data_IF_365653602222
#
_entry.id   IF_365653602222
#
_cell.length_a   1.000
_cell.length_b   1.000
_cell.length_c   1.000
_cell.angle_alpha   90.00
_cell.angle_beta   90.00
_cell.angle_gamma   90.00
#
_symmetry.space_group_name_H-M   'P 1'
#
loop_
_entity.id
_entity.type
_entity.pdbx_description
1 polymer ?
#
# COMPACT_ATOMS: atom_id res chain seq x y z
N UNK A 1 3.44 19.15 21.25
CA UNK A 1 3.81 18.09 20.51
C UNK A 1 2.69 17.09 19.87
N UNK A 2 1.35 17.29 20.87
CA UNK A 2 0.60 16.35 20.34
C UNK A 2 -0.05 16.47 19.18
N UNK A 3 -0.32 18.09 18.55
CA UNK A 3 -0.28 18.36 16.91
C UNK A 3 0.31 17.76 16.04
N UNK A 4 1.55 17.77 16.45
CA UNK A 4 2.80 17.23 15.15
C UNK A 4 2.30 15.42 15.33
N UNK A 5 1.97 15.06 16.35
CA UNK A 5 1.80 13.62 16.04
C UNK A 5 0.26 13.79 15.33
N UNK A 6 -1.20 14.22 15.83
CA UNK A 6 -1.93 14.07 14.93
C UNK A 6 -1.57 14.24 13.40
N UNK A 7 -1.08 15.01 13.24
CA UNK A 7 -1.18 15.47 11.56
C UNK A 7 -0.18 14.06 11.00
N UNK A 8 0.97 13.44 11.23
CA UNK A 8 1.87 12.30 11.58
C UNK A 8 0.85 11.57 11.03
N UNK A 9 -0.05 11.11 12.25
CA UNK A 9 -1.06 10.16 12.56
C UNK A 9 -2.07 10.35 11.12
N UNK A 10 -2.44 11.24 10.91
CA UNK A 10 -3.42 11.63 9.55
C UNK A 10 -2.91 11.37 8.22
N UNK A 11 -1.91 11.65 7.93
CA UNK A 11 -1.11 10.98 6.90
C UNK A 11 -1.13 9.40 6.82
N UNK A 12 -0.70 8.82 7.77
CA UNK A 12 -0.42 7.85 7.99
C UNK A 12 -1.66 6.93 7.61
N UNK A 13 -2.26 7.41 8.22
CA UNK A 13 -4.11 7.24 8.14
C UNK A 13 -4.71 6.95 6.38
N UNK A 14 -4.16 8.19 6.24
CA UNK A 14 -4.70 8.28 4.70
C UNK A 14 -3.99 7.29 3.55
N UNK A 15 -2.63 7.05 4.30
CA UNK A 15 -1.97 6.27 3.16
C UNK A 15 -2.18 4.54 3.20
N UNK A 16 -2.72 4.22 4.77
CA UNK A 16 -3.34 2.73 5.26
C UNK A 16 -4.58 2.49 4.18
N UNK A 17 -5.41 4.05 3.87
CA UNK A 17 -6.53 4.07 2.74
C UNK A 17 -5.96 3.57 1.20
N UNK A 18 -5.16 4.39 0.96
CA UNK A 18 -4.13 4.12 -0.17
C UNK A 18 -4.20 2.92 -0.50
N UNK A 19 -3.23 2.30 0.54
CA UNK A 19 -2.96 0.34 0.48
C UNK A 19 -4.02 0.02 0.25
N UNK A 20 -5.06 -0.11 1.07
CA UNK A 20 -6.76 -0.74 1.08
C UNK A 20 -7.16 -0.56 -0.44
N UNK A 21 -7.17 0.71 -0.86
CA UNK A 21 -7.79 0.75 -2.60
C UNK A 21 -6.74 -0.22 -3.34
N UNK A 22 -5.27 -0.05 -3.17
CA UNK A 22 -4.63 -0.58 -4.70
C UNK A 22 -5.16 -1.96 -3.77
N UNK A 23 -4.93 -3.14 -2.71
CA UNK A 23 -5.63 -4.28 -2.28
C UNK A 23 -6.61 -4.66 -3.46
N UNK A 24 -7.73 -3.52 -3.85
CA UNK A 24 -8.98 -4.16 -3.88
C UNK A 24 -8.61 -3.82 -5.44
N UNK A 25 -8.29 -2.94 -6.12
CA UNK A 25 -7.35 -2.50 -7.10
C UNK A 25 -6.94 -3.89 -7.94
N UNK A 26 -5.97 -4.41 -7.44
CA UNK A 26 -5.12 -5.60 -8.00
C UNK A 26 -6.13 -6.89 -7.72
N UNK A 27 -6.90 -6.93 -7.23
CA UNK A 27 -8.19 -7.99 -7.53
C UNK A 27 -8.86 -7.84 -9.00
N UNK A 28 -9.17 -6.68 -9.07
CA UNK A 28 -9.98 -5.85 -9.99
C UNK A 28 -9.98 -6.99 -11.54
N UNK A 29 -8.36 -7.40 -11.82
CA UNK A 29 -8.39 -7.62 -12.86
C UNK A 29 -8.64 -9.45 -12.85
N UNK A 30 -8.74 -10.01 -11.15
CA UNK A 30 -9.25 -11.26 -11.27
C UNK A 30 -10.55 -11.28 -11.44
N UNK A 31 -11.60 -10.36 -10.77
CA UNK A 31 -13.14 -10.52 -11.59
C UNK A 31 -13.55 -10.18 -12.29
N UNK A 32 -12.03 -9.07 -13.37
CA UNK A 32 -12.83 -8.67 -14.46
C UNK A 32 -11.94 -8.74 -15.56
N UNK A 33 -11.32 -9.62 -15.99
CA UNK A 33 -10.27 -9.99 -16.76
C UNK A 33 -9.95 -9.01 -18.10
N UNK A 34 -11.37 -9.67 -18.59
CA UNK A 34 -11.73 -8.10 -20.25
C UNK A 34 -11.17 -6.92 -19.63
N UNK A 35 -11.50 -6.37 -18.74
CA UNK A 35 -11.69 -5.08 -18.34
C UNK A 35 -10.87 -4.03 -18.10
N UNK A 36 -10.49 -2.92 -19.32
CA UNK A 36 -9.49 -2.12 -19.25
C UNK A 36 -9.76 -0.68 -18.94
N UNK A 37 -9.02 -0.13 -17.66
CA UNK A 37 -9.14 1.13 -17.50
C UNK A 37 -8.88 1.78 -18.27
N UNK A 38 -10.19 2.87 -18.59
CA UNK A 38 -10.06 4.16 -19.66
C UNK A 38 -10.36 5.52 -18.65
N UNK A 39 -9.81 6.34 -19.88
CA UNK A 39 -10.24 7.95 -19.01
C UNK A 39 -9.65 7.98 -17.52
N UNK A 40 -10.74 8.59 -16.92
CA UNK A 40 -10.57 8.88 -15.24
C UNK A 40 -9.80 8.09 -14.11
N UNK A 41 -10.57 6.87 -14.79
CA UNK A 41 -10.74 5.46 -13.72
C UNK A 41 -9.08 4.75 -13.90
N UNK A 42 -8.57 5.08 -15.34
CA UNK A 42 -6.70 4.42 -15.27
C UNK A 42 -6.14 5.65 -14.63
N UNK A 43 -6.26 7.01 -14.77
CA UNK A 43 -5.72 7.46 -13.84
C UNK A 43 -5.79 7.79 -12.78
N UNK A 44 -6.71 7.21 -12.29
CA UNK A 44 -7.07 6.98 -10.89
C UNK A 44 -5.89 5.93 -10.03
N UNK A 45 -5.56 4.93 -10.89
CA UNK A 45 -5.31 3.57 -10.93
C UNK A 45 -3.83 4.02 -10.14
N UNK A 46 -3.30 4.38 -11.77
CA UNK A 46 -2.10 5.25 -12.02
C UNK A 46 -1.56 5.88 -10.73
N UNK A 47 -2.66 6.97 -10.27
CA UNK A 47 -2.46 7.69 -9.33
C UNK A 47 -1.87 7.01 -7.50
N UNK A 48 -2.87 5.69 -7.73
CA UNK A 48 -2.17 5.26 -6.08
C UNK A 48 -1.29 4.07 -7.35
N UNK A 49 -0.99 3.46 -7.70
CA UNK A 49 0.35 2.39 -8.50
C UNK A 49 1.39 3.75 -8.00
N UNK A 50 1.77 4.09 -8.55
CA UNK A 50 2.76 5.58 -8.36
C UNK A 50 2.95 6.11 -6.77
N UNK A 51 1.91 5.97 -5.90
CA UNK A 51 2.26 5.93 -4.74
C UNK A 51 2.28 4.67 -3.43
N UNK A 52 2.36 3.30 -4.31
CA UNK A 52 2.17 2.70 -3.21
C UNK A 52 3.34 1.71 -3.89
N UNK A 53 3.77 1.58 -5.47
CA UNK A 53 5.12 1.48 -5.86
C UNK A 53 6.10 1.18 -5.64
N UNK A 54 6.96 2.67 -4.69
CA UNK A 54 7.98 3.31 -4.05
C UNK A 54 8.46 2.39 -2.88
N UNK A 55 7.32 2.09 -2.57
CA UNK A 55 7.47 1.18 -0.50
C UNK A 55 7.30 0.14 -1.10
N UNK A 56 7.02 -0.65 -1.64
CA UNK A 56 6.74 -2.24 -2.20
C UNK A 56 8.15 -2.66 -3.25
N UNK A 57 8.73 -1.59 -3.95
CA UNK A 57 9.88 -1.57 -4.66
C UNK A 57 10.77 -1.60 -4.10
N UNK A 58 11.28 -0.92 -2.60
CA UNK A 58 11.94 -0.60 -1.77
C UNK A 58 12.15 -1.96 -0.92
N UNK A 59 10.86 -2.03 -0.55
CA UNK A 59 10.88 -3.45 0.60
C UNK A 59 11.57 -4.83 -0.32
N UNK A 60 11.07 -5.06 -1.88
CA UNK A 60 11.54 -5.70 -2.93
C UNK A 60 13.18 -6.02 -2.93
N UNK A 61 13.74 -4.88 -2.28
CA UNK A 61 15.18 -5.02 -2.19
C UNK A 61 15.42 -5.88 -1.00
N UNK A 62 14.92 -5.55 -0.05
CA UNK A 62 15.18 -6.31 1.13
C UNK A 62 15.06 -7.83 1.04
N UNK A 63 13.43 -8.29 0.64
CA UNK A 63 13.06 -9.46 0.77
C UNK A 63 12.46 -9.44 -0.56
N UNK A 64 13.99 -10.51 -1.26
CA UNK A 64 13.77 -10.77 -3.11
C UNK A 64 11.95 -11.89 -2.85
N UNK A 65 10.99 -11.94 -4.23
CA UNK A 65 10.06 -12.04 -4.51
C UNK A 65 10.48 -13.72 -4.01
N UNK A 66 10.74 -14.25 -2.87
CA UNK A 66 9.54 -16.27 -2.97
C UNK A 66 8.85 -16.45 -3.87
N UNK A 67 9.17 -16.89 -4.82
CA UNK A 67 8.29 -17.45 -5.77
C UNK A 67 8.34 -18.98 -5.54
N UNK A 68 7.38 -19.16 -4.40
CA UNK A 68 6.89 -20.46 -3.92
C UNK A 68 5.78 -20.84 -4.88
N UNK A 69 6.63 -21.94 -5.77
CA UNK A 69 5.03 -22.73 -6.43
C UNK A 69 4.28 -21.79 -7.27
N UNK A 70 4.21 -20.89 -7.90
CA UNK A 70 3.13 -19.92 -8.81
C UNK A 70 2.55 -19.12 -8.43
N UNK A 71 2.43 -18.91 -7.07
CA UNK A 71 1.36 -17.91 -6.38
C UNK A 71 2.84 -16.77 -5.86
N UNK A 72 2.78 -15.83 -6.96
CA UNK A 72 3.66 -14.50 -6.48
C UNK A 72 2.66 -13.80 -5.41
N UNK A 73 2.76 -14.52 -3.83
CA UNK A 73 1.67 -14.23 -2.98
C UNK A 73 2.03 -12.86 -2.89
N UNK A 74 0.69 -11.67 -2.66
CA UNK A 74 1.03 -9.83 -2.28
C UNK A 74 1.84 -9.84 -1.41
N UNK A 75 2.78 -10.62 -0.67
CA UNK A 75 3.96 -10.74 0.07
C UNK A 75 4.28 -9.33 0.40
N UNK A 76 4.55 -8.71 -0.71
CA UNK A 76 5.43 -7.52 -0.78
C UNK A 76 3.82 -6.56 0.26
N UNK A 77 2.79 -6.92 -0.56
CA UNK A 77 1.87 -5.78 -0.15
C UNK A 77 1.45 -6.19 1.34
N UNK A 78 1.39 -6.98 1.90
CA UNK A 78 1.69 -7.42 3.33
C UNK A 78 2.46 -6.78 4.00
N UNK A 79 3.34 -6.87 3.83
CA UNK A 79 4.79 -6.25 4.54
C UNK A 79 4.32 -4.65 4.67
N UNK A 80 4.23 -3.98 3.54
CA UNK A 80 3.91 -2.37 3.42
C UNK A 80 3.11 -2.21 4.60
N UNK A 81 1.56 -2.96 4.23
CA UNK A 81 0.66 -2.71 5.08
C UNK A 81 1.06 -3.09 6.70
N UNK A 82 1.97 -3.92 6.86
CA UNK A 82 2.49 -4.43 8.06
C UNK A 82 3.28 -3.25 8.59
N UNK A 83 4.16 -3.20 7.62
CA UNK A 83 5.47 -1.60 8.05
C UNK A 83 4.32 -0.48 8.67
N UNK A 84 3.09 0.22 7.86
CA UNK A 84 2.64 1.00 8.02
C UNK A 84 2.09 1.04 9.57
N UNK A 85 1.51 -0.41 9.77
CA UNK A 85 0.81 -0.05 10.97
C UNK A 85 1.72 -0.12 12.42
N UNK A 86 2.38 -0.99 12.08
CA UNK A 86 4.17 -0.79 12.73
C UNK A 86 4.44 0.80 13.20
N UNK A 87 4.63 1.51 11.72
CA UNK A 87 4.89 3.15 12.03
C UNK A 87 3.96 3.98 12.68
N UNK A 88 2.66 3.40 12.49
CA UNK A 88 0.97 4.00 12.98
C UNK A 88 1.56 4.30 14.56
N UNK A 89 2.09 2.83 14.93
CA UNK A 89 2.26 3.06 16.35
C UNK A 89 2.89 3.27 17.18
N UNK A 90 4.31 3.49 16.34
CA UNK A 90 5.68 3.86 16.40
C UNK A 90 4.79 5.21 17.04
N UNK A 91 4.58 6.52 15.85
CA UNK A 91 3.85 7.26 16.14
C UNK A 91 3.07 7.77 17.55
N UNK A 92 2.09 6.81 17.92
CA UNK A 92 1.28 6.62 19.11
C UNK A 92 1.95 6.98 20.36
N UNK A 93 2.76 5.98 20.10
CA UNK A 93 3.36 5.94 21.70
C UNK A 93 4.88 6.93 21.83
N UNK A 94 5.55 7.35 20.62
CA UNK A 94 5.94 8.30 21.04
C UNK A 94 5.49 10.19 21.11
N UNK A 95 4.21 10.21 20.04
CA UNK A 95 3.50 11.86 20.75
C UNK A 95 2.13 11.65 21.75
N UNK A 96 1.75 10.28 22.20
CA UNK A 96 0.77 10.96 23.04
C UNK A 96 1.65 9.91 24.47
#
# INVERSE_FOLDING_TARGET
MQTVGSLLFMLLQIYTWILLARMIISWVPMFAPQWRPKGLVASLFEIIYTLTDPPIKALRKLIPPLNLGGVSLDLAFMAVLILIVVLQRVVIVVFW
#
